data_IF_965320722539
#
_entry.id   IF_965320722539
#
_cell.length_a   1.000
_cell.length_b   1.000
_cell.length_c   1.000
_cell.angle_alpha   90.00
_cell.angle_beta   90.00
_cell.angle_gamma   90.00
#
_symmetry.space_group_name_H-M   'P 1'
#
loop_
_entity.id
_entity.type
_entity.pdbx_description
1 polymer ?
#
# COMPACT_ATOMS: atom_id res chain seq x y z
N UNK A 1 2.24 19.19 -4.87
CA UNK A 1 1.29 17.96 -4.85
C UNK A 1 0.23 17.70 -4.59
N UNK A 2 -1.59 18.24 -4.98
CA UNK A 2 -2.44 17.62 -3.90
C UNK A 2 -2.32 16.49 -4.13
N UNK A 3 -3.06 15.67 -3.14
CA UNK A 3 -3.58 14.76 -3.23
C UNK A 3 -4.34 13.66 -3.98
N UNK A 4 -5.19 14.68 -4.38
CA UNK A 4 -6.27 14.21 -5.65
C UNK A 4 -5.15 14.00 -7.00
N UNK A 5 -4.01 14.35 -7.17
CA UNK A 5 -3.42 14.46 -8.38
C UNK A 5 -2.52 12.89 -8.16
N UNK A 6 -2.72 11.91 -7.33
CA UNK A 6 -2.05 10.85 -7.26
C UNK A 6 -3.29 10.05 -6.77
N UNK A 7 -4.05 10.34 -6.22
CA UNK A 7 -5.00 9.02 -5.47
C UNK A 7 -6.07 8.80 -6.44
N UNK A 8 -5.55 7.87 -7.10
CA UNK A 8 -7.27 7.28 -8.37
C UNK A 8 -8.29 6.96 -7.37
N UNK A 9 -9.22 6.82 -7.93
CA UNK A 9 -10.70 6.43 -6.79
C UNK A 9 -10.32 4.92 -7.21
N UNK A 10 -9.92 4.12 -8.35
CA UNK A 10 -9.58 2.80 -8.29
C UNK A 10 -8.62 1.98 -7.50
N UNK A 11 -7.78 3.07 -7.02
CA UNK A 11 -6.78 2.15 -5.90
C UNK A 11 -6.97 2.44 -4.59
N UNK A 12 -8.88 3.15 -4.17
CA UNK A 12 -9.78 3.11 -2.70
C UNK A 12 -9.95 1.60 -2.38
N UNK A 13 -9.34 1.03 -1.64
CA UNK A 13 -10.26 -0.33 -0.74
C UNK A 13 -10.43 0.64 0.66
N UNK A 14 -11.60 -0.22 0.93
CA UNK A 14 -12.42 0.29 1.82
C UNK A 14 -12.74 -0.65 3.30
N UNK A 15 -12.56 -1.62 2.63
CA UNK A 15 -12.68 -2.99 3.45
C UNK A 15 -11.62 -4.54 3.08
N UNK A 16 -10.64 -4.23 3.91
CA UNK A 16 -9.47 -4.93 3.85
C UNK A 16 -9.99 -6.24 4.37
N UNK A 17 -9.40 -7.00 3.76
CA UNK A 17 -9.69 -8.22 4.96
C UNK A 17 -8.43 -9.39 5.14
N UNK A 18 -7.35 -8.51 5.51
CA UNK A 18 -5.74 -9.32 5.83
C UNK A 18 -5.68 -8.81 7.34
N UNK A 19 -5.32 -9.38 8.18
CA UNK A 19 -5.30 -8.70 9.34
C UNK A 19 -3.43 -8.69 9.90
N UNK A 20 -2.56 -9.21 9.29
CA UNK A 20 -1.44 -9.19 9.06
C UNK A 20 -0.56 -8.17 7.99
N UNK A 21 0.44 -7.71 8.36
CA UNK A 21 1.13 -6.45 7.55
C UNK A 21 1.65 -6.92 6.37
N UNK A 22 1.96 -8.37 5.95
CA UNK A 22 2.13 -8.52 4.16
C UNK A 22 0.69 -8.85 3.60
N UNK A 23 -0.35 -9.35 4.26
CA UNK A 23 -1.29 -9.54 3.08
C UNK A 23 -2.02 -8.37 3.06
N UNK A 24 -1.91 -7.04 4.17
CA UNK A 24 -2.52 -5.53 3.76
C UNK A 24 -1.84 -5.23 3.19
N UNK A 25 -0.62 -5.17 2.83
CA UNK A 25 0.55 -5.12 1.06
C UNK A 25 0.22 -4.94 0.38
N UNK A 26 -0.14 -6.75 0.30
CA UNK A 26 -0.50 -7.22 -1.17
C UNK A 26 -1.49 -6.93 -1.57
N UNK A 27 -3.08 -6.82 -0.71
CA UNK A 27 -4.15 -6.19 -1.05
C UNK A 27 -4.41 -4.51 -1.19
N UNK A 28 -3.21 -3.48 -1.05
CA UNK A 28 -3.35 -2.49 -1.69
C UNK A 28 -2.23 -2.56 -2.56
N UNK A 29 -1.34 -3.30 -2.63
CA UNK A 29 -0.32 -3.29 -4.16
C UNK A 29 -1.31 -3.97 -5.22
N UNK A 30 -2.68 -4.38 -4.96
CA UNK A 30 -3.27 -5.03 -6.23
C UNK A 30 -3.94 -4.50 -6.83
N UNK A 31 -4.52 -3.18 -7.12
CA UNK A 31 -5.02 -2.29 -7.67
C UNK A 31 -3.82 -0.92 -8.25
N UNK A 32 -2.81 -0.95 -7.53
CA UNK A 32 -1.71 -0.38 -7.60
C UNK A 32 -0.68 -0.67 -9.41
N UNK A 33 -0.86 -2.36 -9.31
CA UNK A 33 0.46 -3.33 -10.48
C UNK A 33 -0.72 -3.22 -11.29
N UNK A 34 -2.20 -3.54 -10.99
CA UNK A 34 -3.37 -2.73 -12.33
C UNK A 34 -2.99 -1.00 -13.16
N UNK A 35 -3.01 -0.54 -12.35
CA UNK A 35 -2.63 0.90 -12.75
C UNK A 35 -1.86 0.83 -13.59
N UNK A 36 -0.39 0.52 -12.63
CA UNK A 36 0.75 1.03 -13.26
C UNK A 36 1.32 0.31 -14.00
N UNK A 37 0.64 -1.29 -14.37
CA UNK A 37 2.04 -2.32 -14.86
C UNK A 37 2.99 -3.09 -14.46
N UNK A 38 3.40 -2.43 -13.37
CA UNK A 38 4.29 -2.83 -12.55
C UNK A 38 3.65 -4.20 -11.57
N UNK A 39 5.23 -5.03 -11.85
CA UNK A 39 4.66 -6.33 -10.70
C UNK A 39 4.46 -6.20 -9.70
N UNK A 40 3.70 -7.21 -9.18
CA UNK A 40 2.80 -6.75 -7.60
C UNK A 40 4.15 -7.13 -7.07
N UNK A 41 4.93 -8.47 -6.80
CA UNK A 41 5.99 -8.98 -6.02
C UNK A 41 7.04 -7.52 -6.07
N UNK A 42 7.42 -7.00 -6.64
CA UNK A 42 8.00 -6.40 -6.95
C UNK A 42 7.87 -5.17 -5.79
N UNK A 43 6.78 -4.47 -6.15
CA UNK A 43 6.00 -3.41 -5.40
C UNK A 43 6.02 -3.47 -3.76
N UNK A 44 5.14 -5.01 -3.48
CA UNK A 44 5.26 -5.39 -2.04
C UNK A 44 6.48 -5.60 -1.77
N UNK A 45 8.01 -5.52 -2.32
CA UNK A 45 8.88 -6.82 -1.49
C UNK A 45 9.77 -4.97 -1.30
N UNK A 46 9.45 -3.69 -2.11
CA UNK A 46 9.86 -2.42 -1.99
C UNK A 46 9.13 -1.52 -0.52
N UNK A 47 7.89 -2.47 -0.48
CA UNK A 47 7.20 -1.49 0.55
C UNK A 47 7.84 -2.33 1.95
N UNK A 48 8.05 -3.63 1.78
CA UNK A 48 8.15 -4.58 2.98
C UNK A 48 10.24 -4.18 3.53
N UNK A 49 11.06 -3.69 2.39
CA UNK A 49 11.98 -3.35 2.74
C UNK A 49 12.15 -1.88 3.57
N UNK A 50 11.20 -0.94 3.12
CA UNK A 50 10.73 -0.11 3.48
C UNK A 50 10.28 0.27 5.15
N UNK A 51 8.88 -1.01 5.53
CA UNK A 51 8.65 -1.07 6.57
C UNK A 51 9.60 -2.42 7.49
N UNK A 52 10.99 -2.34 7.09
CA UNK A 52 11.77 -2.99 8.10
C UNK A 52 12.71 -1.98 8.37
N UNK A 53 12.99 -0.91 7.84
CA UNK A 53 13.83 0.25 8.45
C UNK A 53 13.34 1.03 9.47
N UNK A 54 11.60 0.74 10.00
CA UNK A 54 11.21 1.63 10.85
C UNK A 54 9.60 1.81 10.67
N UNK A 55 8.26 1.37 11.19
CA UNK A 55 7.14 1.40 11.12
C UNK A 55 6.87 2.66 10.74
N UNK A 56 6.11 2.86 9.64
CA UNK A 56 5.30 4.10 8.93
C UNK A 56 3.98 4.46 9.86
N UNK A 57 3.74 3.93 10.72
CA UNK A 57 2.60 3.84 11.49
C UNK A 57 2.99 5.44 12.40
N UNK A 58 2.27 6.61 12.57
CA UNK A 58 2.86 7.84 12.94
C UNK A 58 1.46 7.99 13.99
N UNK A 59 0.65 6.97 14.40
CA UNK A 59 -0.80 7.13 15.43
C UNK A 59 -1.64 7.25 14.81
N UNK A 60 -2.98 7.10 15.80
CA UNK A 60 -4.40 7.21 15.82
C UNK A 60 -4.82 6.05 14.77
N UNK A 61 -4.12 5.09 14.80
CA UNK A 61 -4.55 4.36 13.43
C UNK A 61 -4.78 4.59 12.51
N UNK A 62 -3.16 4.93 12.32
CA UNK A 62 -2.68 5.58 10.61
C UNK A 62 -1.33 5.17 10.16
N UNK A 63 -1.25 4.33 9.01
CA UNK A 63 0.05 4.05 8.43
C UNK A 63 0.10 4.33 7.03
N UNK A 64 1.21 4.93 6.86
CA UNK A 64 1.75 5.06 5.30
C UNK A 64 3.09 4.72 4.89
N UNK A 65 2.91 2.95 4.47
CA UNK A 65 3.76 2.35 4.02
C UNK A 65 4.64 2.74 2.82
#
# INVERSE_FOLDING_TARGET
>A
MKILDVLQKESIISDLKSQDKKGILEELVAPIAIITGINDKDLIQVLMDREQLGSTGIGGGIGIP
#
